data_IF_495313969551
#
_entry.id   IF_495313969551
#
_cell.length_a   1.000
_cell.length_b   1.000
_cell.length_c   1.000
_cell.angle_alpha   90.00
_cell.angle_beta   90.00
_cell.angle_gamma   90.00
#
_symmetry.space_group_name_H-M   'P 1'
#
loop_
_entity.id
_entity.type
_entity.pdbx_description
1 polymer ?
#
# COMPACT_ATOMS: atom_id res chain seq x y z
N UNK A 1 -40.65 -13.21 -22.20
CA UNK A 1 -39.92 -12.00 -21.71
C UNK A 1 -38.80 -12.50 -20.33
N UNK A 2 -38.64 -13.49 -19.82
CA UNK A 2 -37.52 -13.63 -18.94
C UNK A 2 -35.98 -13.88 -18.96
N UNK A 3 -35.96 -14.19 -20.22
CA UNK A 3 -34.02 -13.91 -20.28
C UNK A 3 -33.56 -12.76 -20.12
N UNK A 4 -34.07 -11.80 -20.39
CA UNK A 4 -33.72 -10.22 -20.04
C UNK A 4 -32.69 -10.21 -18.60
N UNK A 5 -33.48 -10.80 -17.48
CA UNK A 5 -33.04 -10.79 -16.27
C UNK A 5 -31.81 -11.29 -15.87
N UNK A 6 -31.95 -12.50 -16.33
CA UNK A 6 -30.70 -12.89 -16.14
C UNK A 6 -29.59 -13.19 -16.60
N UNK A 7 -29.79 -12.45 -17.71
CA UNK A 7 -28.88 -11.42 -18.73
C UNK A 7 -28.37 -10.67 -17.94
N UNK A 8 -28.81 -9.90 -17.38
CA UNK A 8 -28.47 -8.48 -16.67
C UNK A 8 -28.08 -8.64 -15.17
N UNK A 9 -27.78 -9.68 -14.54
CA UNK A 9 -27.59 -10.46 -13.20
C UNK A 9 -26.07 -10.76 -13.55
N UNK A 10 -25.90 -11.42 -14.86
CA UNK A 10 -24.66 -12.50 -15.13
C UNK A 10 -23.55 -11.16 -15.42
N UNK A 11 -24.35 -9.92 -16.40
CA UNK A 11 -23.09 -9.03 -16.22
C UNK A 11 -22.78 -8.31 -15.66
N UNK A 12 -23.33 -7.90 -14.65
CA UNK A 12 -23.10 -7.37 -13.36
C UNK A 12 -21.98 -8.27 -12.17
N UNK A 13 -22.64 -9.50 -12.69
CA UNK A 13 -21.53 -10.35 -11.83
C UNK A 13 -20.27 -10.56 -12.68
N UNK A 14 -20.02 -10.44 -13.76
CA UNK A 14 -18.61 -10.83 -14.98
C UNK A 14 -18.09 -9.29 -14.66
N UNK A 15 -18.40 -8.09 -14.65
CA UNK A 15 -17.99 -7.01 -13.92
C UNK A 15 -17.27 -6.93 -12.59
N UNK A 16 -17.72 -7.32 -11.31
CA UNK A 16 -17.65 -7.22 -10.26
C UNK A 16 -16.03 -8.20 -10.28
N UNK A 17 -16.27 -9.40 -10.52
CA UNK A 17 -14.95 -9.99 -11.04
C UNK A 17 -13.49 -10.01 -11.46
N UNK A 18 -13.44 -9.13 -12.75
CA UNK A 18 -13.07 -8.22 -13.51
C UNK A 18 -12.05 -7.12 -12.70
N UNK A 19 -12.29 -6.47 -12.12
CA UNK A 19 -12.07 -5.53 -11.31
C UNK A 19 -11.48 -5.93 -9.74
N UNK A 20 -11.69 -6.64 -9.21
CA UNK A 20 -10.95 -7.08 -8.33
C UNK A 20 -10.04 -8.28 -8.46
N UNK A 21 -9.63 -8.73 -9.13
CA UNK A 21 -8.55 -9.38 -10.18
C UNK A 21 -7.52 -8.60 -10.56
N UNK A 22 -7.82 -7.73 -11.22
CA UNK A 22 -6.83 -6.18 -11.56
C UNK A 22 -6.50 -5.77 -10.39
N UNK A 23 -7.39 -4.70 -9.00
CA UNK A 23 -6.67 -4.51 -8.12
C UNK A 23 -5.74 -5.69 -7.91
N UNK A 24 -5.75 -6.69 -7.43
CA UNK A 24 -5.30 -7.75 -6.40
C UNK A 24 -3.49 -7.10 -7.63
N UNK A 25 -3.66 -7.70 -8.59
CA UNK A 25 -2.31 -7.62 -9.48
C UNK A 25 -1.86 -6.20 -9.66
N UNK A 26 -2.46 -5.29 -9.61
CA UNK A 26 -1.82 -3.98 -9.21
C UNK A 26 -1.15 -3.63 -8.19
N UNK A 27 -2.00 -3.83 -7.16
CA UNK A 27 -0.92 -4.08 -5.90
C UNK A 27 -0.02 -4.79 -5.66
N UNK A 28 0.25 -6.10 -6.11
CA UNK A 28 1.46 -6.93 -6.69
C UNK A 28 2.41 -6.37 -6.89
N UNK A 29 2.14 -5.81 -8.27
CA UNK A 29 2.88 -4.78 -8.89
C UNK A 29 3.77 -3.64 -8.56
N UNK A 30 2.51 -3.05 -7.42
CA UNK A 30 3.16 -2.08 -6.70
C UNK A 30 4.05 -2.33 -5.82
N UNK A 31 4.34 -3.32 -5.16
CA UNK A 31 4.98 -3.77 -3.76
C UNK A 31 6.18 -4.69 -4.66
N UNK A 32 5.76 -5.28 -5.31
CA UNK A 32 7.23 -5.92 -6.11
C UNK A 32 8.14 -4.61 -6.38
N UNK A 33 7.43 -3.78 -7.31
CA UNK A 33 8.61 -2.33 -7.64
C UNK A 33 9.27 -1.95 -6.16
N UNK A 34 8.15 -2.04 -5.41
CA UNK A 34 9.16 -1.03 -4.21
C UNK A 34 10.34 -2.09 -3.30
N UNK A 35 9.69 -3.66 -3.77
CA UNK A 35 10.58 -4.41 -3.04
C UNK A 35 11.81 -4.13 -4.11
N UNK A 36 11.73 -4.13 -5.13
CA UNK A 36 12.99 -3.81 -5.62
C UNK A 36 13.69 -2.78 -6.02
N UNK A 37 13.51 -2.02 -5.82
CA UNK A 37 13.59 -0.51 -4.84
C UNK A 37 14.57 -0.56 -3.68
N UNK A 38 14.08 -1.09 -2.73
CA UNK A 38 14.84 -1.25 -1.33
C UNK A 38 15.49 -1.78 -1.40
N UNK A 39 16.31 -2.33 -2.40
CA UNK A 39 17.94 -2.97 -3.22
C UNK A 39 18.77 -2.05 -3.59
N UNK A 40 18.06 -1.20 -4.45
CA UNK A 40 18.75 -0.13 -5.10
C UNK A 40 19.15 1.16 -4.03
N UNK A 41 20.75 1.09 -4.18
CA UNK A 41 21.12 2.39 -3.80
C UNK A 41 20.61 4.10 -4.29
N UNK A 42 20.42 4.58 -3.19
CA UNK A 42 19.53 5.56 -3.12
C UNK A 42 19.86 5.87 -4.79
N UNK A 43 19.07 6.06 -5.56
CA UNK A 43 19.31 6.56 -6.88
C UNK A 43 19.01 7.99 -7.09
N UNK A 44 18.66 8.82 -7.49
CA UNK A 44 18.85 10.68 -7.84
C UNK A 44 17.02 10.89 -8.20
N UNK A 45 16.80 9.79 -8.62
CA UNK A 45 15.70 10.10 -8.90
C UNK A 45 14.16 9.38 -8.18
N UNK A 46 14.08 10.07 -7.17
CA UNK A 46 12.95 9.90 -6.18
C UNK A 46 11.97 9.19 -6.11
N UNK A 47 11.70 7.76 -6.38
CA UNK A 47 10.77 7.22 -6.11
C UNK A 47 11.03 6.38 -5.02
N UNK A 48 10.72 6.40 -4.28
CA UNK A 48 11.02 5.77 -2.47
C UNK A 48 10.36 3.88 -2.64
N UNK A 49 10.99 3.79 -2.12
CA UNK A 49 10.86 2.08 -1.61
C UNK A 49 10.17 1.72 -0.84
N UNK A 50 9.11 2.96 -0.26
CA UNK A 50 8.34 3.11 0.89
C UNK A 50 7.00 3.47 0.45
N UNK A 51 6.10 2.14 0.81
CA UNK A 51 4.24 3.52 1.00
C UNK A 51 4.71 3.98 2.31
N UNK A 52 4.03 5.45 2.29
CA UNK A 52 4.04 6.29 2.98
C UNK A 52 2.46 6.54 3.80
N UNK A 53 1.80 6.91 4.52
CA UNK A 53 0.90 7.21 5.12
C UNK A 53 1.11 8.09 6.45
N UNK A 54 0.14 9.37 6.34
CA UNK A 54 -0.47 10.21 7.64
C UNK A 54 -0.80 9.64 8.83
N UNK A 55 -1.36 8.60 8.05
CA UNK A 55 -2.05 7.99 9.53
C UNK A 55 -1.26 7.01 10.58
N UNK A 56 0.05 8.11 11.80
CA UNK A 56 0.49 7.52 12.39
C UNK A 56 0.16 6.73 13.53
N UNK A 57 -1.51 7.12 14.07
CA UNK A 57 -1.98 5.91 14.88
C UNK A 57 -1.94 4.65 14.72
N UNK A 58 -2.17 3.30 15.27
CA UNK A 58 -2.48 2.53 15.50
C UNK A 58 -4.05 2.14 14.76
N UNK A 59 -3.96 1.50 13.44
CA UNK A 59 -4.77 1.27 12.40
C UNK A 59 -6.07 0.59 13.09
N UNK A 60 -7.38 1.27 12.88
CA UNK A 60 -8.68 0.84 13.50
C UNK A 60 -9.33 -0.07 12.46
N UNK A 61 -10.28 -0.95 13.25
CA UNK A 61 -10.83 -1.83 12.50
C UNK A 61 -11.94 -0.86 11.76
N UNK A 62 -12.21 -0.97 10.36
CA UNK A 62 -13.53 0.13 9.90
C UNK A 62 -12.98 1.85 9.12
N UNK A 63 -11.36 2.14 9.76
CA UNK A 63 -11.01 2.79 9.50
C UNK A 63 -10.15 2.74 7.59
N UNK A 64 -10.27 4.04 6.94
CA UNK A 64 -10.18 3.79 6.10
C UNK A 64 -8.48 4.82 5.82
N UNK A 65 -7.36 3.97 5.37
CA UNK A 65 -6.33 4.82 5.37
C UNK A 65 -5.62 4.52 3.60
N UNK A 66 -4.82 5.80 3.93
CA UNK A 66 -4.39 6.18 1.88
C UNK A 66 -2.93 5.77 2.21
N UNK A 67 -2.35 5.22 1.22
CA UNK A 67 -0.80 5.18 1.54
C UNK A 67 -0.44 5.49 0.23
N UNK A 68 1.04 6.26 -0.17
CA UNK A 68 1.68 7.03 -1.31
C UNK A 68 2.40 6.25 -1.65
N UNK A 69 2.90 6.65 -2.87
CA UNK A 69 4.23 5.46 -3.56
C UNK A 69 5.10 6.55 -3.81
N UNK A 70 5.08 7.65 -3.07
CA UNK A 70 6.00 9.13 -3.10
C UNK A 70 6.25 9.70 -1.67
N UNK A 71 7.62 10.33 -1.41
CA UNK A 71 7.93 10.96 -0.35
C UNK A 71 7.40 12.58 -0.17
N UNK A 72 7.00 13.17 -1.86
CA UNK A 72 6.76 14.36 -1.74
C UNK A 72 5.11 14.76 -1.31
N UNK A 73 5.48 14.29 0.26
CA UNK A 73 3.70 15.10 0.90
C UNK A 73 3.60 16.09 1.53
N UNK A 74 2.17 16.46 1.84
CA UNK A 74 2.54 17.55 2.21
C UNK A 74 2.13 17.71 3.98
N UNK A 75 2.38 16.16 4.39
CA UNK A 75 2.48 15.95 5.60
C UNK A 75 4.29 15.76 6.63
N UNK A 76 3.87 16.21 7.47
CA UNK A 76 5.31 16.39 8.86
C UNK A 76 5.62 14.63 9.25
N UNK A 77 3.90 14.53 9.64
CA UNK A 77 4.76 13.37 10.38
C UNK A 77 4.22 12.00 9.29
N UNK A 78 5.19 10.98 9.22
CA UNK A 78 4.32 9.58 8.82
C UNK A 78 4.96 8.23 8.80
N UNK A 79 3.91 7.05 8.58
CA UNK A 79 4.43 6.00 8.82
C UNK A 79 4.49 4.88 7.75
N UNK A 80 5.70 4.79 8.01
CA UNK A 80 6.45 3.65 6.48
C UNK A 80 6.52 2.19 6.15
N UNK A 81 5.87 1.68 5.10
CA UNK A 81 5.92 0.54 5.20
C UNK A 81 7.09 0.46 4.09
N UNK A 82 8.55 -0.29 4.29
CA UNK A 82 9.36 -0.88 3.68
C UNK A 82 9.14 -2.40 3.69
N UNK A 83 8.98 -2.85 2.24
CA UNK A 83 8.83 -4.17 1.54
C UNK A 83 10.66 -4.45 1.47
N UNK A 84 10.53 -5.70 2.00
CA UNK A 84 11.82 -6.48 1.10
C UNK A 84 11.48 -7.93 0.81
N UNK A 85 12.53 -7.96 -0.24
CA UNK A 85 12.73 -9.85 -0.94
C UNK A 85 12.28 -10.69 0.39
N UNK A 86 11.88 -11.98 -0.03
CA UNK A 86 11.04 -12.86 1.00
C UNK A 86 10.12 -12.17 1.78
N UNK A 87 9.20 -11.68 1.45
CA UNK A 87 8.00 -11.35 1.71
C UNK A 87 8.18 -11.52 3.60
N UNK A 88 8.89 -10.08 3.66
CA UNK A 88 9.37 -9.34 4.96
C UNK A 88 8.99 -7.71 4.82
N UNK A 89 9.03 -7.27 5.98
CA UNK A 89 8.41 -5.67 6.01
C UNK A 89 8.96 -5.07 7.33
N UNK A 90 9.07 -3.94 7.24
CA UNK A 90 9.76 -2.86 8.54
C UNK A 90 8.57 -1.91 8.08
N UNK A 91 8.31 -1.15 9.65
CA UNK A 91 7.43 -0.66 9.52
C UNK A 91 8.12 0.87 10.52
N UNK A 92 8.59 1.53 10.60
CA UNK A 92 9.05 2.94 10.29
C UNK A 92 8.24 4.17 10.51
N UNK A 93 8.90 5.14 11.35
CA UNK A 93 8.17 6.04 11.34
C UNK A 93 9.26 7.59 11.11
N UNK A 94 8.40 8.57 10.33
CA UNK A 94 9.14 9.90 9.94
C UNK A 94 8.87 10.49 10.28
N UNK A 95 9.08 11.58 10.99
CA UNK A 95 9.31 13.23 11.07
C UNK A 95 9.94 14.47 10.25
N UNK A 96 9.31 14.70 8.61
CA UNK A 96 10.08 15.39 7.70
C UNK A 96 9.79 17.18 8.34
N UNK A 97 9.29 17.35 9.22
CA UNK A 97 9.53 18.73 9.87
C UNK A 97 10.50 19.22 11.33
N UNK A 98 11.03 18.04 11.66
CA UNK A 98 11.98 17.93 12.39
C UNK A 98 13.26 19.00 11.65
N UNK A 99 14.61 19.53 12.31
CA UNK A 99 15.33 19.87 11.96
C UNK A 99 16.62 19.56 12.72
N UNK A 100 16.97 18.10 12.02
CA UNK A 100 17.11 17.89 10.76
C UNK A 100 16.27 16.69 10.67
N UNK A 101 15.28 16.68 9.62
CA UNK A 101 14.28 15.20 9.23
C UNK A 101 14.60 13.97 9.91
N UNK A 102 14.05 13.44 10.34
CA UNK A 102 14.23 12.24 11.03
C UNK A 102 13.85 11.30 11.40
N UNK A 103 13.85 10.01 10.45
CA UNK A 103 13.43 8.92 10.12
C UNK A 103 13.96 7.48 11.45
N UNK A 104 12.86 6.62 11.87
CA UNK A 104 12.85 6.25 12.96
C UNK A 104 13.49 4.86 12.17
N UNK A 105 14.34 4.28 12.66
CA UNK A 105 14.73 2.92 12.11
C UNK A 105 13.85 2.03 12.75
N UNK A 106 12.85 0.83 12.22
CA UNK A 106 12.46 0.01 13.07
C UNK A 106 13.15 -1.53 13.13
N UNK A 107 13.88 -1.45 14.14
CA UNK A 107 14.27 -2.84 14.68
C UNK A 107 13.45 -4.38 13.99
N UNK A 108 12.01 -4.55 14.27
CA UNK A 108 11.22 -4.97 14.42
C UNK A 108 11.05 -5.66 12.83
N UNK A 109 11.03 -6.86 12.00
CA UNK A 109 10.89 -7.66 10.84
C UNK A 109 9.12 -8.23 11.16
N UNK A 110 8.25 -7.57 9.97
CA UNK A 110 7.56 -8.05 10.18
C UNK A 110 6.93 -9.42 8.86
N UNK A 111 6.43 -10.05 8.25
CA UNK A 111 5.95 -10.85 7.04
C UNK A 111 5.06 -10.70 6.78
N UNK A 112 4.83 -10.30 5.38
CA UNK A 112 3.38 -9.96 4.69
C UNK A 112 2.96 -11.32 3.58
N UNK A 113 1.60 -10.99 3.33
CA UNK A 113 0.97 -11.74 1.94
C UNK A 113 0.38 -10.55 1.53
N UNK A 114 0.02 -10.75 0.39
CA UNK A 114 -1.28 -10.23 -0.97
C UNK A 114 -1.83 -11.48 -1.08
N UNK A 115 -3.11 -11.73 -0.90
CA UNK A 115 -3.87 -12.36 -1.79
C UNK A 115 -5.46 -11.87 -1.62
N UNK A 116 -6.06 -12.19 -2.88
CA UNK A 116 -7.76 -11.55 -2.85
C UNK A 116 -7.48 -9.90 -2.74
N UNK A 117 -6.62 -9.11 -2.94
CA UNK A 117 -6.82 -8.02 -2.48
C UNK A 117 -6.63 -7.20 -1.32
N UNK A 118 -5.89 -8.23 -0.53
CA UNK A 118 -6.04 -8.15 1.08
C UNK A 118 -4.22 -8.18 0.91
N UNK A 119 -3.87 -7.57 1.63
CA UNK A 119 -2.54 -6.95 2.54
C UNK A 119 -2.71 -7.59 3.89
N UNK A 120 -2.13 -8.20 4.41
CA UNK A 120 -1.56 -8.88 5.77
C UNK A 120 -0.52 -8.96 6.17
N UNK A 121 -0.49 -8.58 7.69
CA UNK A 121 0.94 -8.40 8.10
C UNK A 121 1.08 -9.21 9.26
N UNK A 122 1.59 -9.59 9.59
CA UNK A 122 2.16 -11.11 10.37
C UNK A 122 3.49 -10.37 11.48
N UNK A 123 3.19 -10.75 12.74
CA UNK A 123 4.73 -10.41 13.57
C UNK A 123 5.39 -11.79 13.32
N UNK A 124 6.53 -11.79 13.69
CA UNK A 124 7.10 -13.53 13.64
C UNK A 124 6.82 -14.56 14.13
N UNK A 125 5.77 -14.43 15.42
CA UNK A 125 4.93 -15.04 15.90
C UNK A 125 3.61 -15.71 15.44
N UNK A 126 3.55 -15.24 13.74
CA UNK A 126 2.59 -15.01 13.23
C UNK A 126 0.93 -14.50 13.38
N UNK A 127 1.53 -13.69 14.87
CA UNK A 127 -0.07 -12.69 14.63
C UNK A 127 0.27 -12.06 14.00
N UNK A 128 -1.12 -11.41 13.26
CA UNK A 128 -2.11 -10.38 12.53
C UNK A 128 -1.56 -9.08 13.50
N UNK A 129 -0.75 -7.82 12.63
CA UNK A 129 -0.73 -6.83 12.86
C UNK A 129 -1.74 -5.98 12.40
N UNK A 130 -2.28 -6.37 11.06
CA UNK A 130 -2.82 -5.82 10.73
C UNK A 130 -3.34 -6.42 9.35
N UNK A 131 -4.79 -6.35 8.98
CA UNK A 131 -5.20 -7.01 7.82
C UNK A 131 -5.86 -5.45 6.79
N UNK A 132 -5.06 -5.34 5.44
CA UNK A 132 -5.54 -3.89 4.89
C UNK A 132 -6.31 -4.58 3.48
N UNK A 133 -7.87 -4.39 3.55
CA UNK A 133 -8.26 -4.81 2.28
C UNK A 133 -8.30 -3.26 0.83
N UNK A 134 -6.82 -3.03 -0.18
CA UNK A 134 -7.40 -2.61 -1.14
C UNK A 134 -8.55 -2.15 -1.62
N UNK A 135 -9.07 -1.08 -1.85
CA UNK A 135 -10.41 -0.91 -2.14
C UNK A 135 -10.34 -0.03 -3.60
N UNK A 136 -9.25 0.92 -3.63
CA UNK A 136 -9.00 1.94 -4.80
C UNK A 136 -7.13 2.40 -5.26
N UNK A 137 -6.88 2.02 -6.49
CA UNK A 137 -5.22 2.41 -6.50
C UNK A 137 -5.72 3.78 -7.96
N UNK A 138 -5.05 4.92 -7.64
CA UNK A 138 -5.18 5.73 -8.57
C UNK A 138 -3.77 6.04 -8.88
N UNK A 139 -3.79 6.94 -9.65
CA UNK A 139 -2.64 7.52 -10.12
C UNK A 139 -2.54 8.96 -9.59
N UNK A 140 -1.61 9.07 -8.90
CA UNK A 140 -0.68 10.13 -7.88
C UNK A 140 0.13 11.14 -8.73
N UNK A 141 0.00 11.81 -9.20
CA UNK A 141 0.75 12.88 -10.02
C UNK A 141 1.05 13.98 -8.89
N UNK A 142 2.16 14.09 -8.52
CA UNK A 142 3.03 15.61 -8.23
C UNK A 142 3.36 16.44 -9.25
N UNK A 143 3.37 17.67 -10.21
CA UNK A 143 3.47 17.87 -11.14
C UNK A 143 5.39 18.07 -10.98
N UNK A 144 6.47 17.71 -9.98
CA UNK A 144 7.51 18.04 -10.24
C UNK A 144 8.08 17.12 -10.53
N UNK A 145 7.92 15.76 -10.42
CA UNK A 145 8.99 14.00 -10.71
C UNK A 145 8.68 13.48 -11.39
N UNK A 146 7.75 14.35 -12.83
CA UNK A 146 7.22 13.30 -13.60
C UNK A 146 6.99 12.10 -14.39
N UNK A 147 7.14 10.84 -12.80
CA UNK A 147 7.11 9.38 -12.54
C UNK A 147 5.75 8.96 -12.11
N UNK A 148 5.48 7.65 -12.59
CA UNK A 148 4.16 7.18 -12.36
C UNK A 148 4.15 7.38 -10.46
N UNK A 149 3.65 7.60 -9.79
CA UNK A 149 3.57 7.79 -8.19
C UNK A 149 1.66 7.29 -8.16
N UNK A 150 1.53 6.14 -7.44
CA UNK A 150 0.01 5.93 -6.85
C UNK A 150 0.01 6.20 -5.46
N UNK A 151 -1.29 6.48 -5.05
CA UNK A 151 -2.71 6.34 -4.17
C UNK A 151 -3.36 5.33 -3.72
N UNK A 152 -2.64 4.59 -2.98
CA UNK A 152 -3.26 3.33 -2.73
C UNK A 152 -4.57 3.59 -1.40
N UNK A 153 -5.69 3.31 -1.70
CA UNK A 153 -7.04 3.52 -0.42
C UNK A 153 -7.27 2.05 -0.05
N UNK A 154 -6.90 1.97 1.40
CA UNK A 154 -7.24 0.72 1.83
C UNK A 154 -8.17 0.75 3.12
N UNK A 155 -9.15 -0.37 3.34
CA UNK A 155 -10.20 -0.51 4.63
C UNK A 155 -9.40 -1.46 5.15
N UNK A 156 -9.71 -0.79 6.76
CA UNK A 156 -8.63 -1.79 7.72
C UNK A 156 -9.93 -2.82 8.07
N UNK A 157 -9.35 -4.12 8.04
CA UNK A 157 -10.46 -5.15 8.38
C UNK A 157 -10.00 -5.52 9.43
N UNK A 158 -8.53 -5.42 9.97
CA UNK A 158 -8.34 -6.00 11.61
C UNK A 158 -7.09 -5.60 11.70
#
# INVERSE_FOLDING_TARGET
MKISKIFLVLILMFNFGFGQNSLNEQLKKIITETEKRANAKITENGIDNKLWTDNIEPFKKNDTVCFYTTSNLPFCKSKLFIFYPKNFLTINYGDECDEPPSISVAKTKYNYKVKKNLLTVFSSNKNIICRLKIIKIENYQQEKFGKDSYKLTFLVIQ
#
